data_IF_689247698337
#
_entry.id   IF_689247698337
#
_cell.length_a   1.000
_cell.length_b   1.000
_cell.length_c   1.000
_cell.angle_alpha   90.00
_cell.angle_beta   90.00
_cell.angle_gamma   90.00
#
_symmetry.space_group_name_H-M   'P 1'
#
loop_
_entity.id
_entity.type
_entity.pdbx_description
1 polymer ?
#
# COMPACT_ATOMS: atom_id res chain seq x y z
N UNK A 1 -3.78 -64.46 -16.96
CA UNK A 1 -3.13 -63.43 -16.75
C UNK A 1 -3.89 -62.06 -17.45
N UNK A 2 -5.03 -61.74 -16.45
CA UNK A 2 -5.83 -60.84 -16.95
C UNK A 2 -6.05 -59.86 -16.81
N UNK A 3 -5.86 -59.21 -15.71
CA UNK A 3 -6.07 -57.71 -14.77
C UNK A 3 -4.82 -56.99 -14.13
N UNK A 4 -3.59 -57.72 -13.57
CA UNK A 4 -2.58 -57.70 -13.67
C UNK A 4 -1.99 -56.20 -14.03
N UNK A 5 -1.62 -56.24 -15.33
CA UNK A 5 -0.95 -55.07 -16.20
C UNK A 5 -1.87 -53.83 -16.41
N UNK A 6 -3.29 -53.97 -15.91
CA UNK A 6 -4.58 -52.98 -16.17
C UNK A 6 -4.14 -52.23 -14.68
N UNK A 7 -4.44 -53.03 -13.75
CA UNK A 7 -4.16 -52.15 -12.23
C UNK A 7 -2.91 -51.74 -12.49
N UNK A 8 -1.54 -52.08 -12.64
CA UNK A 8 -0.58 -51.00 -12.65
C UNK A 8 -0.34 -49.99 -13.33
N UNK A 9 -1.12 -49.99 -14.66
CA UNK A 9 -1.15 -48.79 -15.51
C UNK A 9 -2.26 -47.78 -15.17
N UNK A 10 -3.31 -48.59 -14.32
CA UNK A 10 -4.36 -47.40 -14.13
C UNK A 10 -3.90 -46.59 -12.74
N UNK A 11 -3.12 -47.07 -11.23
CA UNK A 11 -1.83 -46.42 -10.05
C UNK A 11 -1.19 -45.70 -11.21
N UNK A 12 -0.50 -45.95 -12.20
CA UNK A 12 0.50 -45.28 -12.96
C UNK A 12 -0.11 -43.80 -12.91
N UNK A 13 -0.93 -43.59 -13.75
CA UNK A 13 -2.12 -42.66 -13.90
C UNK A 13 -2.87 -41.72 -12.88
N UNK A 14 -2.79 -41.87 -11.95
CA UNK A 14 -3.43 -41.56 -10.70
C UNK A 14 -2.09 -40.76 -9.82
N UNK A 15 -0.65 -41.35 -10.00
CA UNK A 15 0.34 -40.54 -9.34
C UNK A 15 0.70 -39.59 -10.56
N UNK A 16 0.62 -39.99 -11.60
CA UNK A 16 0.96 -38.37 -12.42
C UNK A 16 -0.34 -37.38 -12.32
N UNK A 17 -1.48 -37.46 -11.65
CA UNK A 17 -2.64 -36.65 -11.50
C UNK A 17 -1.82 -35.65 -10.52
N UNK A 18 -1.20 -35.86 -9.82
CA UNK A 18 -0.67 -35.15 -9.00
C UNK A 18 0.32 -33.84 -8.42
N UNK A 19 0.85 -34.32 -10.63
CA UNK A 19 2.11 -33.08 -10.80
C UNK A 19 1.04 -32.26 -11.31
N UNK A 20 -0.08 -32.08 -11.93
CA UNK A 20 -1.02 -30.85 -12.38
C UNK A 20 -0.65 -29.60 -11.62
N UNK A 21 -0.64 -30.12 -10.01
CA UNK A 21 -1.16 -29.19 -9.28
C UNK A 21 0.13 -28.10 -9.29
N UNK A 22 0.87 -27.13 -10.41
CA UNK A 22 1.47 -26.09 -10.32
C UNK A 22 0.80 -25.33 -9.63
N UNK A 23 0.97 -24.94 -8.45
CA UNK A 23 0.48 -23.41 -7.87
C UNK A 23 1.72 -22.49 -8.53
N UNK A 24 1.15 -21.89 -10.12
CA UNK A 24 1.53 -20.86 -10.65
C UNK A 24 1.08 -19.79 -9.99
N UNK A 25 1.42 -19.07 -8.68
CA UNK A 25 1.06 -18.81 -7.81
C UNK A 25 2.28 -16.97 -8.68
N UNK A 26 1.84 -16.56 -9.34
CA UNK A 26 2.33 -15.52 -9.63
C UNK A 26 2.68 -14.31 -8.34
N UNK A 27 3.59 -14.69 -7.71
CA UNK A 27 3.90 -14.07 -6.01
C UNK A 27 4.44 -12.74 -6.81
N UNK A 28 3.01 -11.84 -6.51
CA UNK A 28 3.45 -10.13 -6.62
C UNK A 28 3.86 -9.94 -5.30
N UNK A 29 5.56 -9.70 -5.17
CA UNK A 29 5.86 -9.27 -4.27
C UNK A 29 5.53 -7.91 -4.05
N UNK A 30 5.54 -7.56 -3.43
CA UNK A 30 5.46 -5.81 -2.92
C UNK A 30 6.08 -5.51 -2.86
N UNK A 31 7.06 -5.01 -3.75
CA UNK A 31 8.82 -4.22 -3.28
C UNK A 31 8.16 -3.44 -2.19
N UNK A 32 8.62 -3.28 -1.49
CA UNK A 32 8.76 -1.88 -0.12
C UNK A 32 8.81 -0.87 -0.48
N UNK A 33 7.58 0.07 -0.92
CA UNK A 33 7.13 1.23 -1.66
C UNK A 33 8.01 1.76 -1.11
N UNK A 34 9.33 2.81 -1.71
CA UNK A 34 9.66 3.90 -0.63
C UNK A 34 8.94 4.37 -0.26
N UNK A 35 9.23 4.97 1.02
CA UNK A 35 7.58 5.75 1.88
C UNK A 35 7.82 6.89 1.28
N UNK A 36 6.53 7.64 0.69
CA UNK A 36 6.08 8.78 0.02
C UNK A 36 7.03 9.77 1.25
N UNK A 37 7.84 10.45 0.81
CA UNK A 37 8.53 11.80 1.63
C UNK A 37 7.66 13.09 1.22
N UNK A 38 7.38 12.85 2.63
CA UNK A 38 6.67 14.07 2.87
C UNK A 38 6.91 15.28 2.98
N UNK A 39 6.68 16.19 2.73
CA UNK A 39 6.90 18.26 2.65
C UNK A 39 6.47 18.89 3.36
N UNK A 40 6.65 19.90 3.79
CA UNK A 40 5.88 20.86 4.39
C UNK A 40 6.66 22.41 3.70
N UNK A 41 5.58 23.39 3.64
CA UNK A 41 6.21 24.65 3.09
C UNK A 41 6.22 25.68 4.18
N UNK A 42 5.96 25.02 5.19
CA UNK A 42 6.00 25.93 6.51
C UNK A 42 6.66 25.21 7.83
N UNK A 43 7.47 24.75 8.67
CA UNK A 43 7.83 24.24 9.89
C UNK A 43 6.84 24.96 11.02
N UNK A 44 6.41 26.19 11.01
CA UNK A 44 5.70 26.57 11.92
C UNK A 44 4.02 27.46 11.21
N UNK A 45 3.02 27.35 11.45
CA UNK A 45 1.87 28.27 11.18
C UNK A 45 2.07 29.39 12.07
N UNK A 46 2.00 30.28 11.09
CA UNK A 46 1.91 31.83 11.47
C UNK A 46 0.12 32.17 11.46
N UNK A 47 -0.14 31.97 11.86
CA UNK A 47 -2.18 32.33 12.42
C UNK A 47 -2.37 33.59 12.22
N UNK A 48 -2.52 34.33 11.28
CA UNK A 48 -2.82 36.25 11.85
C UNK A 48 -4.32 36.60 11.17
N UNK A 49 -4.69 37.66 11.84
CA UNK A 49 -6.34 37.72 11.49
C UNK A 49 -6.61 38.14 9.77
N UNK A 50 -5.46 38.94 8.97
CA UNK A 50 -5.27 39.70 8.09
C UNK A 50 -4.70 38.15 7.02
N UNK A 51 -4.14 37.62 7.51
CA UNK A 51 -3.69 35.81 6.11
C UNK A 51 -5.25 34.95 6.67
N UNK A 52 -6.12 35.05 7.55
CA UNK A 52 -7.01 34.06 8.04
C UNK A 52 -7.91 33.24 7.05
N UNK A 53 -6.98 33.87 5.35
CA UNK A 53 -8.00 33.12 4.24
C UNK A 53 -6.88 32.25 3.55
N UNK A 54 -5.95 32.88 4.21
CA UNK A 54 -4.84 31.93 3.12
C UNK A 54 -3.99 30.63 3.89
N UNK A 55 -4.19 29.79 3.10
CA UNK A 55 -3.70 28.17 3.66
C UNK A 55 -2.00 28.24 4.61
N UNK A 56 -2.30 28.16 5.86
CA UNK A 56 -1.43 28.05 6.89
C UNK A 56 -0.05 27.03 6.49
N UNK A 57 -0.14 25.73 5.98
CA UNK A 57 0.59 24.88 5.58
C UNK A 57 0.10 24.21 4.63
N UNK A 58 1.22 23.74 3.46
CA UNK A 58 0.76 22.92 2.10
C UNK A 58 1.74 21.94 2.40
N UNK A 59 0.86 20.80 2.24
CA UNK A 59 1.79 19.63 2.72
C UNK A 59 1.91 19.06 1.04
N UNK A 60 3.25 17.98 0.82
CA UNK A 60 3.23 17.65 -0.58
C UNK A 60 3.63 16.29 -0.35
N UNK A 61 3.88 15.33 -1.11
CA UNK A 61 4.53 14.15 -1.04
C UNK A 61 4.23 13.57 -2.46
N UNK A 62 5.28 12.95 -2.63
CA UNK A 62 5.82 11.77 -3.84
C UNK A 62 4.53 10.67 -3.89
N UNK A 63 4.06 10.27 -5.20
CA UNK A 63 3.27 9.16 -5.05
C UNK A 63 3.59 7.63 -4.92
N UNK A 64 3.34 6.83 -3.87
CA UNK A 64 3.77 5.58 -3.95
C UNK A 64 3.95 4.76 -4.70
N UNK A 65 5.20 4.13 -4.65
CA UNK A 65 5.32 2.76 -5.74
C UNK A 65 5.77 2.01 -5.77
N UNK A 66 4.84 0.97 -6.02
CA UNK A 66 4.61 -0.30 -5.64
C UNK A 66 4.97 -1.16 -6.74
N UNK A 67 5.62 -0.83 -7.63
CA UNK A 67 6.23 -1.71 -8.72
C UNK A 67 5.17 -1.98 -9.66
N UNK A 68 3.80 -1.47 -9.81
CA UNK A 68 2.57 -1.74 -10.76
C UNK A 68 1.54 -0.72 -10.47
N UNK A 69 0.94 -0.63 -11.63
CA UNK A 69 -0.35 0.23 -11.25
C UNK A 69 -1.88 0.08 -10.07
N UNK A 70 -0.99 0.74 -8.64
CA UNK A 70 -1.93 -0.12 -7.89
C UNK A 70 -2.93 1.78 -7.05
N UNK A 71 -4.40 1.28 -7.31
CA UNK A 71 -5.36 2.12 -6.41
C UNK A 71 -4.76 2.63 -5.05
N UNK A 72 -4.08 3.60 -5.02
CA UNK A 72 -3.41 4.33 -3.63
C UNK A 72 -4.62 5.11 -2.75
N UNK A 73 -4.33 5.17 -1.55
CA UNK A 73 -4.93 6.56 -0.88
C UNK A 73 -4.19 6.64 0.18
N UNK A 74 -4.18 7.90 0.47
CA UNK A 74 -3.36 8.62 1.49
C UNK A 74 -3.87 9.41 2.37
N UNK A 75 -3.45 9.12 3.84
CA UNK A 75 -3.90 9.48 4.90
C UNK A 75 -2.96 10.47 5.46
N UNK A 76 -3.29 11.66 6.01
CA UNK A 76 -2.14 12.96 6.79
C UNK A 76 -2.33 12.52 8.08
N UNK A 77 -1.53 12.07 8.81
CA UNK A 77 -1.73 12.06 10.05
C UNK A 77 -0.69 13.07 11.11
N UNK A 78 -1.19 14.13 12.15
CA UNK A 78 -0.80 14.62 13.03
C UNK A 78 -0.94 14.05 14.26
N UNK A 79 0.27 14.55 14.69
CA UNK A 79 0.14 14.63 16.08
C UNK A 79 0.99 15.70 17.01
N UNK A 80 0.81 15.61 18.36
CA UNK A 80 2.07 16.69 18.97
C UNK A 80 3.09 16.20 19.17
N UNK A 81 4.05 17.14 19.52
CA UNK A 81 5.46 16.75 19.39
C UNK A 81 5.72 16.36 20.53
N UNK A 82 6.45 14.70 20.48
CA UNK A 82 6.54 14.21 21.40
C UNK A 82 5.48 12.95 21.50
N UNK A 83 4.68 12.99 20.70
CA UNK A 83 3.45 12.17 20.46
C UNK A 83 3.83 10.44 19.70
N UNK A 84 3.23 9.59 20.07
CA UNK A 84 3.40 8.50 19.48
C UNK A 84 2.69 7.86 18.68
N UNK A 85 1.90 8.98 17.92
CA UNK A 85 0.49 8.95 17.00
C UNK A 85 -0.85 7.96 17.24
N UNK A 86 -0.51 7.57 18.84
CA UNK A 86 -1.70 7.23 19.55
C UNK A 86 -2.78 8.07 19.80
N UNK A 87 -3.07 8.94 19.35
CA UNK A 87 -4.36 9.91 19.39
C UNK A 87 -3.87 10.95 18.34
N UNK A 88 -3.56 10.29 17.06
CA UNK A 88 -3.26 11.22 16.14
C UNK A 88 -4.68 11.99 15.28
N UNK A 89 -4.55 13.10 14.89
CA UNK A 89 -5.93 13.40 13.92
C UNK A 89 -5.43 13.15 12.44
N UNK A 90 -6.45 12.48 12.35
CA UNK A 90 -6.35 12.23 10.41
C UNK A 90 -7.21 12.44 9.53
N UNK A 91 -6.71 12.82 8.56
CA UNK A 91 -6.95 13.91 7.60
C UNK A 91 -6.83 12.61 6.28
N UNK A 92 -7.88 12.74 5.76
CA UNK A 92 -7.83 11.93 4.62
C UNK A 92 -7.66 12.62 3.11
N UNK A 93 -6.58 12.34 2.45
CA UNK A 93 -6.38 12.88 1.11
C UNK A 93 -6.64 12.14 -0.05
N UNK A 94 -7.56 11.44 0.25
CA UNK A 94 -7.97 10.26 -1.13
C UNK A 94 -6.33 10.08 -1.81
N UNK A 95 -6.54 10.02 -3.06
CA UNK A 95 -5.35 9.96 -4.02
C UNK A 95 -4.98 11.26 -4.77
N UNK A 96 -5.00 12.35 -3.88
CA UNK A 96 -4.00 13.61 -4.33
C UNK A 96 -2.38 13.38 -3.10
N UNK A 97 -1.99 14.19 -4.20
CA UNK A 97 0.02 14.65 -3.47
C UNK A 97 -0.05 15.26 -2.82
N UNK A 98 -1.06 16.58 -2.33
CA UNK A 98 -1.07 17.63 -1.97
C UNK A 98 -1.85 17.91 -1.17
N UNK A 99 -1.97 18.02 0.33
CA UNK A 99 -3.04 19.03 1.43
C UNK A 99 -2.86 20.03 1.76
N UNK A 100 -4.07 20.86 2.16
CA UNK A 100 -4.33 22.12 2.47
C UNK A 100 -4.34 22.10 4.20
N UNK A 101 -3.89 22.74 4.86
CA UNK A 101 -4.07 22.82 6.11
C UNK A 101 -4.59 24.41 6.03
N UNK A 102 -6.07 24.65 5.98
CA UNK A 102 -6.49 26.00 6.35
C UNK A 102 -6.83 26.34 7.93
#
# INVERSE_FOLDING_TARGET
MKNWFLNIAASAVVLLSFTACEKDETKVTIAPAGAPVLTASATTATLSQPTANDNAVKYTWAPANFGFAAATTYTLQFDKKGGNFSKAVSINAGNATTAHCA
#
